data_IF_791595642964
#
_entry.id   IF_791595642964
#
_cell.length_a   1.000
_cell.length_b   1.000
_cell.length_c   1.000
_cell.angle_alpha   90.00
_cell.angle_beta   90.00
_cell.angle_gamma   90.00
#
_symmetry.space_group_name_H-M   'P 1'
#
loop_
_entity.id
_entity.type
_entity.pdbx_description
1 polymer ?
#
# COMPACT_ATOMS: atom_id res chain seq x y z
N UNK A 1 -27.53 52.38 35.52
CA UNK A 1 -26.36 50.76 35.89
C UNK A 1 -27.21 50.00 34.46
N UNK A 2 -26.77 50.45 33.78
CA UNK A 2 -26.83 49.07 32.21
C UNK A 2 -25.56 49.44 31.83
N UNK A 3 -25.10 48.25 31.88
CA UNK A 3 -23.34 48.31 30.55
C UNK A 3 -23.83 47.70 29.57
N UNK A 4 -23.31 48.52 28.70
CA UNK A 4 -23.33 48.10 27.54
C UNK A 4 -22.18 47.09 27.04
N UNK A 5 -22.76 46.15 26.26
CA UNK A 5 -22.11 45.17 26.02
C UNK A 5 -22.65 45.17 24.02
N UNK A 6 -21.18 45.17 23.54
CA UNK A 6 -21.81 44.56 22.43
C UNK A 6 -21.68 43.59 21.96
N UNK A 7 -22.77 42.98 20.88
CA UNK A 7 -22.61 41.92 20.52
C UNK A 7 -21.61 41.60 19.55
N UNK A 8 -20.66 40.83 19.65
CA UNK A 8 -19.36 40.76 18.38
C UNK A 8 -20.12 39.93 17.69
N UNK A 9 -19.79 40.29 16.51
CA UNK A 9 -20.41 39.60 15.43
C UNK A 9 -19.76 38.11 15.30
N UNK A 10 -20.20 37.04 15.33
CA UNK A 10 -19.48 35.31 14.98
C UNK A 10 -19.25 35.66 13.43
N UNK A 11 -18.09 35.51 13.33
CA UNK A 11 -17.76 35.00 11.71
C UNK A 11 -17.89 33.94 11.79
N UNK A 12 -19.70 33.92 11.54
CA UNK A 12 -19.92 32.35 10.23
C UNK A 12 -19.23 32.13 9.22
N UNK A 13 -18.04 31.57 8.83
CA UNK A 13 -17.33 31.27 7.65
C UNK A 13 -16.85 29.82 7.87
N UNK A 14 -17.23 29.10 7.77
CA UNK A 14 -17.72 27.96 6.65
C UNK A 14 -16.62 28.35 6.03
N UNK A 15 -15.22 28.09 5.93
CA UNK A 15 -14.06 27.33 5.08
C UNK A 15 -13.69 26.19 5.49
N UNK A 16 -14.16 25.53 5.42
CA UNK A 16 -13.28 24.05 5.13
C UNK A 16 -12.69 24.43 4.21
N UNK A 17 -11.04 24.82 4.43
CA UNK A 17 -10.00 24.66 3.69
C UNK A 17 -9.46 23.11 2.92
N UNK A 18 -9.94 23.22 2.14
CA UNK A 18 -9.90 22.09 1.43
C UNK A 18 -8.21 22.13 1.16
N UNK A 19 -7.53 22.30 1.93
CA UNK A 19 -6.05 22.08 1.72
C UNK A 19 -5.84 21.11 1.01
N UNK A 20 -5.47 20.80 -0.56
CA UNK A 20 -4.48 19.82 -1.01
C UNK A 20 -3.46 19.14 0.04
N UNK A 21 -4.11 17.97 -0.05
CA UNK A 21 -2.94 17.11 0.99
C UNK A 21 -2.09 17.03 0.27
N UNK A 22 -0.71 17.56 0.98
CA UNK A 22 0.66 17.69 -0.01
C UNK A 22 0.68 16.85 -1.21
N UNK A 23 0.35 16.70 -2.24
CA UNK A 23 0.91 15.87 -3.55
C UNK A 23 1.70 14.86 -3.52
N UNK A 24 1.78 13.63 -2.80
CA UNK A 24 2.48 12.82 -2.67
C UNK A 24 3.54 12.99 -3.25
N UNK A 25 4.98 13.67 -3.72
CA UNK A 25 5.66 13.56 -3.98
C UNK A 25 5.86 11.85 -4.67
N UNK A 26 6.22 11.09 -5.69
CA UNK A 26 5.85 10.13 -5.90
C UNK A 26 7.77 9.78 -5.54
N UNK A 27 7.86 9.40 -4.52
CA UNK A 27 9.51 9.06 -3.88
C UNK A 27 9.33 7.86 -4.52
N UNK A 28 10.65 7.91 -5.78
CA UNK A 28 10.01 6.06 -6.27
C UNK A 28 10.92 5.57 -5.45
N UNK A 29 9.40 4.58 -5.04
CA UNK A 29 9.45 3.45 -4.18
C UNK A 29 10.54 2.32 -4.15
N UNK A 30 11.54 2.45 -3.65
CA UNK A 30 12.44 1.99 -3.37
C UNK A 30 12.48 0.07 -2.85
N UNK A 31 12.39 -0.89 -3.14
CA UNK A 31 11.67 -1.92 -2.82
C UNK A 31 13.29 -2.41 -2.47
N UNK A 32 13.64 -3.32 -1.28
CA UNK A 32 15.13 -4.31 -1.35
C UNK A 32 14.68 -5.38 -1.97
N UNK A 33 15.79 -6.10 -2.29
CA UNK A 33 15.59 -7.29 -3.06
C UNK A 33 14.77 -8.40 -2.25
N UNK A 34 14.47 -8.55 -1.15
CA UNK A 34 13.70 -9.75 -0.40
C UNK A 34 12.58 -9.26 -0.42
N UNK A 35 12.09 -7.73 -0.61
CA UNK A 35 10.63 -6.94 -0.40
C UNK A 35 10.08 -7.26 -1.83
N UNK A 36 10.78 -7.77 -2.88
CA UNK A 36 10.46 -7.62 -4.43
C UNK A 36 10.19 -8.73 -4.78
N UNK A 37 10.93 -9.90 -3.89
CA UNK A 37 10.94 -11.26 -4.15
C UNK A 37 9.32 -11.72 -3.46
N UNK A 38 9.09 -11.78 -2.29
CA UNK A 38 8.30 -11.72 -1.60
C UNK A 38 7.01 -11.06 -2.44
N UNK A 39 7.01 -9.82 -2.66
CA UNK A 39 5.88 -9.05 -3.55
C UNK A 39 5.58 -9.79 -5.24
N UNK A 40 6.90 -10.49 -5.54
CA UNK A 40 6.13 -11.11 -6.81
C UNK A 40 5.75 -12.54 -7.01
N UNK A 41 5.82 -13.11 -5.51
CA UNK A 41 5.46 -14.58 -5.26
C UNK A 41 3.56 -14.00 -4.68
N UNK A 42 3.67 -12.89 -4.57
CA UNK A 42 2.09 -12.36 -3.54
C UNK A 42 1.24 -12.07 -4.91
N UNK A 43 2.03 -11.56 -5.67
CA UNK A 43 1.25 -11.01 -7.15
C UNK A 43 0.99 -12.41 -7.93
N UNK A 44 1.71 -13.43 -8.12
CA UNK A 44 1.27 -14.72 -8.36
C UNK A 44 0.39 -15.62 -7.49
N UNK A 45 -0.43 -14.87 -6.58
CA UNK A 45 -1.22 -15.47 -6.19
C UNK A 45 -1.05 -16.28 -4.72
N UNK A 46 0.38 -16.78 -4.22
CA UNK A 46 1.34 -17.25 -2.98
C UNK A 46 0.49 -16.57 -1.70
N UNK A 47 0.14 -17.84 -1.23
CA UNK A 47 -0.38 -17.30 0.10
C UNK A 47 1.12 -17.03 0.79
N UNK A 48 0.84 -16.32 2.25
CA UNK A 48 2.38 -15.92 2.81
C UNK A 48 2.81 -17.03 3.49
N UNK A 49 2.11 -18.24 4.03
CA UNK A 49 2.86 -19.53 3.95
C UNK A 49 3.55 -20.11 3.07
N UNK A 50 2.93 -20.38 1.68
CA UNK A 50 3.76 -20.74 0.54
C UNK A 50 5.12 -20.15 -0.12
N UNK A 51 4.99 -18.42 -0.13
CA UNK A 51 5.74 -17.60 0.16
C UNK A 51 7.00 -18.13 1.01
N UNK A 52 6.56 -18.01 2.18
CA UNK A 52 7.95 -18.65 3.19
C UNK A 52 8.72 -19.82 3.01
N UNK A 53 8.09 -20.77 2.46
CA UNK A 53 8.76 -21.76 1.75
C UNK A 53 9.71 -21.45 0.46
N UNK A 54 8.80 -20.53 -0.02
CA UNK A 54 9.80 -20.52 -1.05
C UNK A 54 11.04 -19.46 -1.16
N UNK A 55 10.89 -18.63 -0.60
CA UNK A 55 11.89 -17.27 0.01
C UNK A 55 12.64 -18.22 1.19
N UNK A 56 12.64 -18.91 1.78
CA UNK A 56 12.77 -19.87 2.66
C UNK A 56 13.65 -18.62 4.05
N UNK A 57 12.18 -18.70 4.50
CA UNK A 57 11.67 -17.66 5.65
C UNK A 57 10.55 -18.25 6.61
N UNK A 58 10.63 -17.54 7.95
CA UNK A 58 9.03 -17.99 8.61
C UNK A 58 8.17 -17.04 7.68
N UNK A 59 6.51 -17.48 7.45
CA UNK A 59 5.58 -16.33 7.41
C UNK A 59 5.44 -15.01 8.45
N UNK A 60 6.06 -14.93 9.55
CA UNK A 60 5.98 -13.64 10.27
C UNK A 60 7.22 -12.83 9.57
N UNK A 61 8.30 -13.46 9.03
CA UNK A 61 9.05 -12.71 8.36
C UNK A 61 8.30 -12.25 6.86
N UNK A 62 7.80 -13.28 5.95
CA UNK A 62 6.75 -13.23 4.98
C UNK A 62 5.75 -11.49 5.20
N UNK A 63 5.54 -11.85 6.54
CA UNK A 63 4.42 -10.51 7.04
C UNK A 63 5.09 -9.44 7.73
N UNK A 64 6.12 -9.56 8.07
CA UNK A 64 7.41 -8.65 8.28
C UNK A 64 7.73 -7.81 6.96
N UNK A 65 7.79 -8.49 5.89
CA UNK A 65 8.37 -7.83 4.67
C UNK A 65 7.40 -6.86 3.70
N UNK A 66 5.64 -7.35 4.11
CA UNK A 66 4.82 -7.02 3.68
C UNK A 66 4.37 -5.64 4.27
N UNK A 67 4.50 -5.85 5.96
CA UNK A 67 4.50 -4.54 6.61
C UNK A 67 4.85 -3.60 6.21
N UNK A 68 6.18 -3.68 5.82
CA UNK A 68 7.66 -2.74 5.53
C UNK A 68 6.65 -2.26 3.51
N UNK A 69 6.75 -3.22 3.25
CA UNK A 69 5.95 -2.94 1.55
C UNK A 69 4.90 -2.38 1.73
N UNK A 70 3.88 -1.98 2.36
CA UNK A 70 2.54 -1.43 2.72
C UNK A 70 2.77 0.18 3.17
N UNK A 71 3.93 0.21 4.28
CA UNK A 71 4.53 1.61 4.40
C UNK A 71 5.27 1.84 3.66
N UNK A 72 5.95 1.74 2.67
CA UNK A 72 6.60 2.61 1.30
C UNK A 72 5.77 2.71 0.67
N UNK A 73 4.79 1.91 0.35
CA UNK A 73 3.68 1.95 -0.67
C UNK A 73 2.64 3.06 -0.35
N UNK A 74 2.30 3.37 1.16
CA UNK A 74 1.45 4.27 2.36
C UNK A 74 -0.05 3.37 1.53
N UNK A 75 0.00 1.83 1.64
CA UNK A 75 -1.16 1.39 1.26
C UNK A 75 -1.45 0.44 2.30
N UNK A 76 -2.86 -0.03 2.88
CA UNK A 76 -3.12 -0.99 3.94
C UNK A 76 -3.38 -2.18 3.92
N UNK A 77 -3.40 -2.74 2.13
CA UNK A 77 -3.53 -3.88 1.13
C UNK A 77 -2.21 -4.88 0.66
N UNK A 78 -1.83 -5.76 0.92
CA UNK A 78 -1.39 -6.24 0.51
C UNK A 78 -1.68 -6.78 -1.35
N UNK A 79 -2.61 -6.48 -1.53
CA UNK A 79 -3.30 -6.38 -2.85
C UNK A 79 -2.92 -5.35 -3.63
N UNK A 80 -3.32 -4.41 -3.45
CA UNK A 80 -3.17 -3.15 -3.60
C UNK A 80 -1.52 -2.69 -3.62
N UNK A 81 -0.64 -3.06 -3.07
CA UNK A 81 0.82 -2.75 -2.58
C UNK A 81 1.45 -3.59 -3.97
N UNK A 82 0.58 -5.11 -4.78
CA UNK A 82 1.62 -5.33 -5.25
C UNK A 82 0.86 -4.86 -6.94
N UNK A 83 -0.72 -4.53 -6.97
CA UNK A 83 -1.02 -3.76 -8.33
C UNK A 83 0.16 -2.56 -8.43
N UNK A 84 -0.16 -1.65 -7.31
CA UNK A 84 1.16 -0.39 -6.90
C UNK A 84 2.64 -1.03 -7.88
N UNK A 85 2.86 -1.96 -7.70
CA UNK A 85 4.43 -2.15 -8.10
C UNK A 85 4.40 -2.86 -9.34
N UNK A 86 3.22 -3.22 -9.16
CA UNK A 86 3.16 -3.71 -10.76
C UNK A 86 3.37 -2.29 -12.16
N UNK A 87 2.35 -1.27 -11.49
CA UNK A 87 1.93 -0.32 -12.37
C UNK A 87 3.53 0.83 -12.22
N UNK A 88 4.19 0.16 -11.31
CA UNK A 88 5.59 1.30 -11.42
C UNK A 88 6.51 0.11 -12.02
N UNK A 89 6.42 -0.86 -12.27
CA UNK A 89 7.01 -1.68 -12.82
C UNK A 89 8.00 -2.48 -12.01
N UNK A 90 8.14 -2.65 -11.16
CA UNK A 90 9.22 -2.82 -9.91
C UNK A 90 9.41 -4.31 -9.38
N UNK A 91 8.13 -5.25 -9.67
CA UNK A 91 7.83 -6.50 -10.15
C UNK A 91 7.32 -6.72 -11.42
N UNK A 92 7.53 -7.44 -11.80
CA UNK A 92 6.70 -8.61 -13.40
C UNK A 92 5.82 -9.06 -12.74
N UNK A 93 5.04 -8.69 -13.99
CA UNK A 93 3.65 -9.60 -14.58
C UNK A 93 3.65 -10.98 -13.88
N UNK A 94 3.28 -11.62 -12.74
CA UNK A 94 3.56 -12.91 -13.56
C UNK A 94 2.85 -13.65 -14.18
N UNK A 95 3.64 -14.02 -15.02
CA UNK A 95 3.08 -15.28 -16.70
C UNK A 95 1.92 -16.45 -15.36
N UNK A 96 0.20 -15.92 -15.80
CA UNK A 96 -0.50 -16.46 -15.38
C UNK A 96 -0.29 -17.60 -16.36
N UNK A 97 0.30 -18.75 -15.99
CA UNK A 97 -0.09 -19.81 -17.02
C UNK A 97 -1.45 -20.13 -16.30
N UNK A 98 -2.57 -19.92 -17.31
CA UNK A 98 -3.43 -20.31 -17.61
C UNK A 98 -4.02 -21.50 -16.95
N UNK A 99 -4.51 -22.37 -16.29
CA UNK A 99 -4.40 -23.55 -16.35
C UNK A 99 -4.72 -24.42 -17.52
N UNK A 100 -3.56 -25.06 -18.37
CA UNK A 100 -3.24 -26.34 -18.59
C UNK A 100 -2.89 -27.49 -17.98
N UNK A 101 -3.32 -27.67 -16.91
CA UNK A 101 -3.56 -29.63 -17.44
C UNK A 101 -4.92 -29.95 -16.96
N UNK A 102 -6.03 -30.43 -18.18
CA UNK A 102 -6.53 -31.38 -17.13
C UNK A 102 -5.49 -32.52 -18.32
N UNK A 103 -5.82 -33.05 -17.20
CA UNK A 103 -5.07 -34.57 -16.96
C UNK A 103 -5.21 -35.41 -15.31
N UNK A 104 -5.90 -36.78 -15.76
CA UNK A 104 -6.77 -37.39 -16.43
C UNK A 104 -7.73 -38.20 -15.82
#
# INVERSE_FOLDING_TARGET
MYRSDPIAPHPSSAQGGFQPEPSQQQAAVKLTRKETEVLQWSAAGKSSWEISQIVNCSEAGVNYHFSNIRRKFGVSSRWTAAFKALELGLIDKPYVHANSEKTS
#
